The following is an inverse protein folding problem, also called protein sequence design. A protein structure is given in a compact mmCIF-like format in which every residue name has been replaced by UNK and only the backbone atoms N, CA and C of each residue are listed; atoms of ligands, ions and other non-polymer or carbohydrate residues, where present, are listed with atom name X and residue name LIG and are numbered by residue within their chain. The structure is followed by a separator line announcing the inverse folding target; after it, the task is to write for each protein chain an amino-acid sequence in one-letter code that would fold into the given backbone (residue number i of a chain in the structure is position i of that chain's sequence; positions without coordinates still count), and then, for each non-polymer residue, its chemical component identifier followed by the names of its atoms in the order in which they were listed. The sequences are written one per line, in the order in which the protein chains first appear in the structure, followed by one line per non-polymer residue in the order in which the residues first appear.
data_IF_460776227723
#
_entry.id   IF_460776227723
#
_cell.length_a   1.000
_cell.length_b   1.000
_cell.length_c   1.000
_cell.angle_alpha   90.00
_cell.angle_beta   90.00
_cell.angle_gamma   90.00
#
_symmetry.space_group_name_H-M   'P 1'
#
loop_
_entity.id
_entity.type
_entity.pdbx_description
1 polymer ?
#
# COMPACT_ATOMS: atom_id res chain seq x y z
N UNK A 1 -10.10 -4.97 11.09
CA UNK A 1 -10.97 -5.60 12.43
C UNK A 1 -11.40 -6.37 10.86
N UNK A 2 -12.33 -7.58 12.02
CA UNK A 2 -13.39 -8.52 11.38
C UNK A 2 -14.84 -7.97 11.52
N UNK A 3 -15.58 -8.43 11.06
CA UNK A 3 -17.21 -8.48 11.27
C UNK A 3 -17.47 -8.29 12.60
N UNK A 4 -17.05 -9.15 13.34
CA UNK A 4 -17.52 -9.09 14.57
C UNK A 4 -16.70 -8.20 15.55
N UNK A 5 -15.92 -7.91 15.50
CA UNK A 5 -15.49 -6.83 16.24
C UNK A 5 -16.29 -5.07 16.15
N UNK A 6 -16.18 -5.20 14.11
CA UNK A 6 -17.13 -4.07 14.10
C UNK A 6 -18.46 -4.18 14.23
N UNK A 7 -19.15 -4.71 13.95
CA UNK A 7 -20.97 -5.14 14.81
C UNK A 7 -20.81 -4.66 16.44
N UNK A 8 -20.05 -5.28 17.47
CA UNK A 8 -20.04 -4.66 18.68
C UNK A 8 -19.75 -3.25 18.70
N UNK A 9 -18.65 -3.04 18.01
CA UNK A 9 -18.86 -1.43 18.39
C UNK A 9 -19.47 -0.48 17.88
N UNK A 10 -19.69 -1.05 16.46
CA UNK A 10 -21.05 0.07 15.69
C UNK A 10 -22.48 -0.13 16.88
N UNK A 11 -22.86 -1.13 17.42
CA UNK A 11 -24.17 -1.23 17.87
C UNK A 11 -23.88 -0.50 19.09
N UNK A 12 -23.33 -0.81 19.94
CA UNK A 12 -23.17 -0.21 21.28
C UNK A 12 -22.74 1.02 21.48
N UNK A 13 -22.14 1.64 20.30
CA UNK A 13 -21.61 3.44 20.16
C UNK A 13 -20.83 3.52 21.75
N UNK A 14 -19.95 2.50 22.36
CA UNK A 14 -19.23 2.63 23.49
C UNK A 14 -17.74 3.49 22.90
N UNK A 15 -16.91 4.47 23.94
CA UNK A 15 -15.90 4.82 24.08
C UNK A 15 -15.11 3.58 24.72
N UNK A 16 -13.65 3.26 24.07
CA UNK A 16 -13.03 2.03 23.68
C UNK A 16 -11.52 2.65 24.17
N UNK A 17 -10.86 1.92 24.96
CA UNK A 17 -8.96 2.00 24.88
C UNK A 17 -8.21 2.18 23.77
N UNK A 18 -7.45 2.50 23.90
CA UNK A 18 -6.57 2.35 22.83
C UNK A 18 -5.89 0.95 22.85
N UNK A 19 -5.77 0.57 23.73
CA UNK A 19 -5.17 -1.26 24.29
C UNK A 19 -6.62 -1.98 23.06
N UNK A 20 -7.69 -1.90 23.42
CA UNK A 20 -8.82 -2.52 23.16
C UNK A 20 -8.58 -1.79 21.12
N UNK A 21 -7.95 -1.28 20.57
CA UNK A 21 -8.12 -0.49 19.30
C UNK A 21 -7.25 -1.39 18.80
N UNK A 22 -5.99 -1.91 19.38
CA UNK A 22 -5.15 -3.00 18.89
C UNK A 22 -5.66 -4.41 19.08
N UNK A 23 -5.67 -4.44 19.92
CA UNK A 23 -6.70 -5.68 20.11
C UNK A 23 -8.00 -6.67 19.05
N UNK A 24 -8.67 -5.71 18.47
CA UNK A 24 -9.52 -5.51 17.79
C UNK A 24 -8.51 -5.18 16.53
N UNK A 25 -7.71 -4.50 15.97
CA UNK A 25 -7.18 -4.49 14.30
C UNK A 25 -7.54 -3.33 14.25
N UNK A 26 -7.97 -1.93 14.88
CA UNK A 26 -8.08 -0.86 14.40
C UNK A 26 -6.93 0.31 14.22
N UNK A 27 -6.13 -0.46 15.03
CA UNK A 27 -4.65 0.67 15.08
C UNK A 27 -3.81 -0.31 15.17
N UNK A 28 -2.80 -0.39 14.56
CA UNK A 28 -1.20 -1.33 14.73
C UNK A 28 -0.47 -1.46 15.73
N UNK A 29 -0.05 -0.41 16.24
CA UNK A 29 0.30 -0.14 17.69
C UNK A 29 0.02 1.06 18.78
N UNK A 30 0.48 0.85 19.76
CA UNK A 30 0.29 2.01 20.59
C UNK A 30 1.55 2.24 20.83
N UNK A 31 1.87 3.85 21.22
CA UNK A 31 3.18 4.88 21.68
C UNK A 31 2.51 6.15 22.45
N UNK A 32 3.52 6.11 23.27
CA UNK A 32 3.68 7.41 24.33
C UNK A 32 3.17 8.66 23.31
N UNK A 33 2.88 9.59 23.49
CA UNK A 33 2.89 10.94 22.90
C UNK A 33 3.83 11.60 22.25
N UNK A 34 5.40 11.53 22.89
CA UNK A 34 5.99 11.76 22.38
C UNK A 34 6.95 11.28 21.25
N UNK A 35 6.77 9.80 22.08
CA UNK A 35 7.45 8.79 20.61
C UNK A 35 6.32 8.57 19.18
N UNK A 36 5.08 8.71 19.22
CA UNK A 36 3.84 8.12 18.41
C UNK A 36 4.88 8.83 17.17
N UNK A 37 4.60 10.03 17.07
CA UNK A 37 5.07 10.90 15.66
C UNK A 37 6.57 10.17 14.67
N UNK A 38 7.59 10.04 15.90
CA UNK A 38 9.11 9.23 15.53
C UNK A 38 8.87 7.84 15.26
N UNK A 39 7.73 7.22 15.65
CA UNK A 39 7.73 5.61 15.29
C UNK A 39 6.93 6.13 13.44
N UNK A 40 5.78 6.71 13.74
CA UNK A 40 5.30 6.95 12.22
C UNK A 40 6.23 7.43 11.29
N UNK A 41 6.87 8.34 11.51
CA UNK A 41 7.88 8.72 10.41
C UNK A 41 9.19 7.63 10.17
N UNK A 42 9.22 6.66 11.33
CA UNK A 42 10.19 5.62 11.02
C UNK A 42 9.58 5.12 10.18
N UNK A 43 8.46 4.27 9.83
CA UNK A 43 7.52 3.24 8.91
C UNK A 43 7.90 4.37 7.78
N UNK A 44 7.13 5.55 7.46
CA UNK A 44 7.20 6.23 6.49
C UNK A 44 8.80 6.55 5.65
N UNK A 45 9.33 6.24 6.63
CA UNK A 45 11.15 6.76 5.88
C UNK A 45 11.89 5.68 5.51
N UNK A 46 11.32 4.43 6.22
CA UNK A 46 11.36 3.17 5.43
C UNK A 46 10.86 2.46 4.18
N UNK A 47 9.70 3.38 4.04
CA UNK A 47 8.99 3.15 2.61
C UNK A 47 9.79 4.13 1.71
N UNK A 48 10.06 5.39 2.33
CA UNK A 48 10.36 6.15 1.01
C UNK A 48 11.96 6.30 0.83
N UNK A 49 12.61 5.86 1.83
CA UNK A 49 14.27 5.48 1.57
C UNK A 49 14.62 4.11 0.46
N UNK A 50 13.68 2.90 0.76
CA UNK A 50 14.10 1.86 0.08
C UNK A 50 13.36 1.06 -0.90
N UNK A 51 12.49 1.91 -1.38
CA UNK A 51 11.54 1.53 -2.41
C UNK A 51 11.28 2.07 -3.41
N UNK A 52 10.60 1.78 -4.56
CA UNK A 52 10.40 2.85 -6.00
C UNK A 52 9.09 3.04 -5.59
N UNK A 53 8.91 4.67 -6.01
CA UNK A 53 7.65 5.39 -5.91
C UNK A 53 6.71 4.93 -6.84
N UNK A 54 6.97 4.24 -7.89
CA UNK A 54 5.90 3.75 -8.83
C UNK A 54 5.25 2.64 -8.32
N UNK A 55 6.03 1.63 -8.14
CA UNK A 55 5.84 0.15 -7.63
C UNK A 55 4.83 0.33 -6.39
N UNK A 56 5.12 1.22 -5.24
CA UNK A 56 4.52 1.39 -4.18
C UNK A 56 2.96 2.21 -4.40
N UNK A 57 2.73 3.03 -5.71
CA UNK A 57 1.86 3.78 -5.87
C UNK A 57 0.80 2.71 -6.98
N UNK A 58 1.11 2.09 -7.77
CA UNK A 58 0.82 0.28 -7.87
C UNK A 58 0.06 -0.48 -6.98
N UNK A 59 0.99 -1.08 -6.01
CA UNK A 59 0.67 -2.00 -4.88
C UNK A 59 -0.41 -1.42 -4.30
N UNK A 60 -0.33 -0.16 -3.94
CA UNK A 60 -1.54 0.42 -3.10
C UNK A 60 -2.92 0.44 -4.13
N UNK A 61 -2.61 0.65 -5.08
CA UNK A 61 -3.96 0.54 -5.81
C UNK A 61 -4.65 -0.56 -6.02
N UNK A 62 -3.72 -1.76 -6.04
CA UNK A 62 -4.08 -3.35 -6.65
C UNK A 62 -4.61 -3.71 -5.02
N UNK A 63 -4.04 -3.51 -4.18
CA UNK A 63 -4.56 -3.85 -2.39
C UNK A 63 -5.62 -2.88 -2.41
N UNK A 64 -6.48 -1.85 -2.80
CA UNK A 64 -7.32 -1.24 -2.60
C UNK A 64 -8.24 -1.61 -3.50
N UNK A 65 -8.36 -1.76 -4.80
CA UNK A 65 -9.56 -2.40 -5.77
C UNK A 65 -9.75 -3.24 -5.80
N UNK A 66 -8.62 -4.64 -5.16
CA UNK A 66 -8.93 -6.13 -5.84
C UNK A 66 -9.30 -6.71 -4.09
N UNK A 67 -9.33 -5.70 -2.98
CA UNK A 67 -9.77 -6.33 -1.90
C UNK A 67 -11.18 -6.60 -1.74
N UNK A 68 -11.99 -6.24 -2.79
CA UNK A 68 -13.34 -6.49 -3.25
C UNK A 68 -13.64 -6.95 -4.36
N UNK A 69 -12.32 -7.67 -5.51
CA UNK A 69 -12.26 -8.84 -6.06
C UNK A 69 -13.42 -9.96 -5.91
N UNK A 70 -13.82 -10.42 -7.05
CA UNK A 70 -14.94 -11.72 -6.83
C UNK A 70 -14.08 -13.00 -7.03
N UNK A 71 -13.05 -12.67 -8.09
CA UNK A 71 -12.11 -14.01 -8.24
C UNK A 71 -10.40 -13.34 -8.43
N UNK A 72 -9.53 -14.07 -8.01
CA UNK A 72 -8.37 -13.79 -7.80
C UNK A 72 -7.77 -13.55 -9.09
N UNK A 73 -8.67 -14.14 -10.10
CA UNK A 73 -7.98 -14.01 -11.82
C UNK A 73 -7.74 -12.36 -12.00
N UNK A 74 -8.84 -11.87 -10.96
CA UNK A 74 -9.56 -10.41 -11.62
C UNK A 74 -7.49 -9.61 -11.22
N UNK A 75 -7.02 -10.33 -10.02
CA UNK A 75 -6.10 -9.20 -9.37
C UNK A 75 -4.92 -9.78 -10.42
N UNK A 76 -4.36 -10.88 -10.86
CA UNK A 76 -3.56 -11.83 -12.05
C UNK A 76 -3.20 -11.19 -13.05
N UNK A 77 -4.89 -10.57 -13.63
CA UNK A 77 -4.61 -9.91 -14.86
C UNK A 77 -3.88 -8.90 -15.02
N UNK A 78 -4.53 -8.32 -13.64
CA UNK A 78 -4.26 -6.36 -13.64
C UNK A 78 -2.75 -6.82 -12.73
N UNK A 79 -1.85 -7.61 -11.83
CA UNK A 79 -0.82 -8.30 -11.83
C UNK A 79 0.55 -8.10 -12.48
N UNK A 80 -0.43 -9.03 -13.79
CA UNK A 80 0.57 -9.69 -14.74
C UNK A 80 0.81 -8.19 -15.91
N UNK A 81 0.15 -7.40 -15.84
CA UNK A 81 0.20 -5.67 -17.00
C UNK A 81 1.38 -5.30 -15.84
N UNK A 82 1.24 -5.41 -14.60
CA UNK A 82 1.84 -4.70 -13.73
C UNK A 82 3.35 -4.93 -13.78
N UNK A 83 3.59 -6.04 -13.19
CA UNK A 83 5.08 -6.74 -13.43
C UNK A 83 5.35 -7.02 -15.36
N UNK A 84 4.76 -6.56 -16.43
CA UNK A 84 5.69 -6.27 -17.34
C UNK A 84 5.81 -5.30 -17.45
N UNK A 85 5.17 -4.30 -16.93
CA UNK A 85 5.21 -2.38 -17.01
C UNK A 85 6.58 -2.46 -16.79
N UNK A 86 6.63 -3.02 -15.24
CA UNK A 86 7.60 -2.34 -14.22
C UNK A 86 9.23 -3.00 -14.91
N UNK A 87 9.05 -4.47 -14.94
CA UNK A 87 10.10 -5.02 -15.44
C UNK A 87 11.12 -4.10 -16.66
N UNK A 88 10.26 -3.24 -17.69
CA UNK A 88 10.69 -2.50 -18.88
C UNK A 88 11.35 -1.11 -18.12
N UNK A 89 10.57 -1.26 -17.09
CA UNK A 89 11.10 0.48 -16.57
C UNK A 89 13.07 0.49 -16.08
N UNK A 90 12.91 2.07 -15.75
CA UNK A 90 14.34 2.81 -15.39
C UNK A 90 14.18 2.39 -14.06
N UNK A 91 13.33 2.03 -13.00
CA UNK A 91 13.50 1.56 -11.75
C UNK A 91 14.10 0.22 -11.47
N UNK A 92 13.72 -0.69 -12.66
CA UNK A 92 14.16 -2.03 -12.91
C UNK A 92 15.63 -1.94 -13.20
N UNK A 93 15.85 -1.58 -13.90
CA UNK A 93 17.48 -1.10 -14.27
C UNK A 93 18.08 -1.05 -13.18
N UNK A 94 17.93 0.15 -12.29
CA UNK A 94 18.46 1.05 -11.34
C UNK A 94 18.71 0.10 -10.05
N UNK A 95 17.42 -1.03 -9.78
CA UNK A 95 17.39 -1.85 -9.15
C UNK A 95 18.38 -2.38 -8.44
N UNK A 96 18.70 -3.47 -9.91
CA UNK A 96 19.59 -4.45 -10.11
C UNK A 96 21.18 -3.85 -10.59
N UNK A 97 21.27 -2.27 -11.01
CA UNK A 97 22.41 -1.65 -10.90
C UNK A 97 22.99 -1.28 -9.43
N UNK A 98 21.59 -1.00 -8.99
CA UNK A 98 22.36 -0.62 -7.56
C UNK A 98 22.74 -2.07 -6.27
N UNK A 99 22.18 -2.68 -6.91
CA UNK A 99 22.59 -4.03 -5.80
C UNK A 99 24.00 -4.84 -6.62
N UNK A 100 24.20 -4.94 -7.45
CA UNK A 100 25.66 -5.01 -8.26
C UNK A 100 26.55 -4.03 -7.68
N UNK A 101 26.45 -2.74 -7.95
CA UNK A 101 27.36 -1.67 -7.20
C UNK A 101 27.28 -1.44 -5.53
N UNK A 102 26.34 -2.43 -4.64
CA UNK A 102 26.37 -2.11 -3.35
C UNK A 102 25.94 -1.30 -2.78
N UNK A 103 25.54 -0.32 -3.36
CA UNK A 103 24.80 1.13 -3.08
C UNK A 103 23.60 1.37 -3.09
N UNK A 104 22.97 1.81 -2.10
CA UNK A 104 21.40 2.55 -2.29
C UNK A 104 20.97 2.80 -3.26
N UNK A 105 19.58 2.20 -3.78
CA UNK A 105 18.81 2.49 -5.03
C UNK A 105 18.23 3.80 -4.90
N UNK A 106 18.31 4.63 -6.25
CA UNK A 106 17.55 5.83 -6.71
C UNK A 106 16.72 5.69 -7.88
N UNK A 107 15.84 5.27 -7.66
CA UNK A 107 14.62 5.18 -8.14
C UNK A 107 14.19 6.07 -9.20
N UNK A 108 14.45 6.39 -10.16
CA UNK A 108 14.29 7.66 -11.26
C UNK A 108 13.20 7.79 -11.53
N UNK A 109 12.52 6.79 -11.92
CA UNK A 109 10.73 6.98 -12.04
C UNK A 109 9.81 7.43 -11.47
N UNK A 110 9.14 8.63 -11.17
CA UNK A 110 8.18 9.75 -10.66
C UNK A 110 6.86 9.13 -10.80
N UNK A 111 5.92 8.74 -9.59
CA UNK A 111 4.39 8.81 -10.09
C UNK A 111 3.62 10.34 -10.73
N UNK A 112 4.10 11.69 -10.40
CA UNK A 112 4.15 12.80 -11.30
C UNK A 112 3.96 12.24 -12.83
N UNK A 113 4.62 11.73 -13.35
CA UNK A 113 5.10 11.69 -14.58
C UNK A 113 4.18 10.83 -15.42
N UNK A 114 3.00 10.05 -14.78
CA UNK A 114 2.20 9.05 -15.46
C UNK A 114 2.17 7.65 -14.40
N UNK A 115 1.33 6.95 -14.55
CA UNK A 115 1.18 6.06 -13.89
C UNK A 115 1.38 4.51 -15.14
N UNK A 116 1.36 3.49 -15.37
CA UNK A 116 1.24 2.73 -16.27
C UNK A 116 -0.11 1.96 -16.00
N UNK A 117 -1.10 2.15 -16.92
CA UNK A 117 -2.30 1.88 -16.78
C UNK A 117 -2.51 0.31 -16.62
N UNK A 118 -2.23 -0.09 -16.10
CA UNK A 118 -2.78 -1.38 -15.33
C UNK A 118 -4.27 -2.35 -15.28
N UNK A 119 -5.25 -1.50 -15.44
CA UNK A 119 -6.59 -1.06 -14.62
C UNK A 119 -7.31 -0.75 -16.13
N UNK A 120 -6.95 -1.38 -17.62
CA UNK A 120 -7.70 -0.90 -18.51
C UNK A 120 -9.43 -0.93 -18.91
N UNK A 121 -9.88 -2.01 -17.71
CA UNK A 121 -11.44 -2.09 -17.77
C UNK A 121 -12.18 -1.97 -16.37
N UNK A 122 -11.37 -1.00 -15.64
CA UNK A 122 -11.90 -0.32 -14.52
C UNK A 122 -12.57 0.91 -14.52
N UNK A 123 -13.65 0.86 -13.99
CA UNK A 123 -14.55 1.81 -14.45
C UNK A 123 -15.07 2.50 -12.78
N UNK A 124 -14.87 3.18 -12.61
CA UNK A 124 -14.82 3.54 -10.91
C UNK A 124 -16.81 3.94 -10.73
N UNK A 125 -16.92 3.16 -9.86
CA UNK A 125 -18.66 3.40 -9.64
C UNK A 125 -19.26 4.23 -9.74
N UNK A 126 -20.44 4.59 -10.30
CA UNK A 126 -20.91 6.31 -9.92
C UNK A 126 -22.01 6.46 -8.61
N UNK A 127 -21.79 7.39 -8.11
CA UNK A 127 -22.71 7.58 -6.94
C UNK A 127 -23.77 8.52 -7.88
N UNK A 128 -24.98 7.41 -7.60
CA UNK A 128 -26.62 7.82 -7.87
C UNK A 128 -27.21 8.12 -6.83
#
# INVERSE_FOLDING_TARGET
MGIQQATEWVFTGRVFSAEEAVNGRLIRSVHSGDELLNVARGIAREIADNTAPVSVALSRQMLRRMMGASHPMDAHAVESRGISARGRSADSKEGVTSFLEKRAAVYPDRVSDGLPDIFPRWEDPEFY
#
